data_IF_644458968446
#
_entry.id   IF_644458968446
#
_cell.length_a   1.000
_cell.length_b   1.000
_cell.length_c   1.000
_cell.angle_alpha   90.00
_cell.angle_beta   90.00
_cell.angle_gamma   90.00
#
_symmetry.space_group_name_H-M   'P 1'
#
loop_
_entity.id
_entity.type
_entity.pdbx_description
1 polymer ?
#
# COMPACT_ATOMS: atom_id res chain seq x y z
N UNK A 1 -44.21 -30.17 15.05
CA UNK A 1 -43.03 -30.01 16.07
C UNK A 1 -42.10 -28.63 16.00
N UNK A 2 -42.42 -27.00 16.20
CA UNK A 2 -41.41 -26.00 15.49
C UNK A 2 -40.22 -26.28 14.98
N UNK A 3 -40.01 -25.40 14.06
CA UNK A 3 -38.58 -24.55 14.37
C UNK A 3 -38.84 -23.67 13.66
N UNK A 4 -38.46 -22.49 14.12
CA UNK A 4 -38.84 -20.74 13.19
C UNK A 4 -37.27 -20.25 13.40
N UNK A 5 -36.73 -19.89 12.72
CA UNK A 5 -35.67 -18.71 13.07
C UNK A 5 -35.62 -18.17 11.72
N UNK A 6 -36.26 -16.78 11.46
CA UNK A 6 -35.49 -15.25 11.23
C UNK A 6 -34.48 -15.37 10.71
N UNK A 7 -34.52 -15.12 9.00
CA UNK A 7 -33.36 -13.91 8.99
C UNK A 7 -34.20 -12.73 8.37
N UNK A 8 -34.15 -11.46 9.03
CA UNK A 8 -34.54 -9.95 8.59
C UNK A 8 -33.92 -9.87 7.49
N UNK A 9 -34.90 -9.73 6.21
CA UNK A 9 -34.22 -8.95 5.13
C UNK A 9 -34.53 -7.24 5.63
N UNK A 10 -33.40 -7.01 5.64
CA UNK A 10 -32.35 -5.36 6.01
C UNK A 10 -33.02 -4.85 4.61
N UNK A 11 -34.28 -4.02 4.20
CA UNK A 11 -34.54 -3.76 3.10
C UNK A 11 -33.79 -2.61 3.10
N UNK A 12 -32.05 -2.30 2.28
CA UNK A 12 -31.73 -0.90 2.43
C UNK A 12 -32.28 -0.32 0.61
N UNK A 13 -32.79 1.06 0.97
CA UNK A 13 -33.21 1.48 0.30
C UNK A 13 -31.93 2.64 -0.45
N UNK A 14 -31.63 1.96 -1.82
CA UNK A 14 -30.49 3.08 -2.64
C UNK A 14 -30.82 4.23 -2.53
N UNK A 15 -29.96 5.52 -2.40
CA UNK A 15 -29.79 6.60 -2.85
C UNK A 15 -30.48 7.03 -4.33
N UNK A 16 -31.51 7.77 -4.34
CA UNK A 16 -32.28 8.36 -5.50
C UNK A 16 -31.27 8.82 -7.04
N UNK A 17 -29.91 8.88 -6.43
CA UNK A 17 -29.11 9.07 -7.53
C UNK A 17 -28.36 8.19 -8.38
N UNK A 18 -28.69 6.38 -8.14
CA UNK A 18 -28.65 5.78 -9.08
C UNK A 18 -29.80 4.99 -9.86
N UNK A 19 -30.88 5.69 -9.37
CA UNK A 19 -32.30 5.46 -10.21
C UNK A 19 -32.38 6.71 -11.30
N UNK A 20 -32.04 8.13 -11.08
CA UNK A 20 -31.62 8.87 -11.74
C UNK A 20 -31.08 8.76 -12.62
N UNK A 21 -29.49 8.19 -12.63
CA UNK A 21 -28.58 7.66 -13.27
C UNK A 21 -29.11 6.19 -14.13
N UNK A 22 -29.93 5.50 -13.85
CA UNK A 22 -30.52 4.64 -15.00
C UNK A 22 -31.21 4.99 -15.98
N UNK A 23 -32.37 5.62 -15.57
CA UNK A 23 -33.16 6.26 -15.84
C UNK A 23 -32.56 7.16 -17.28
N UNK A 24 -31.59 7.66 -16.46
CA UNK A 24 -31.21 8.97 -17.78
C UNK A 24 -30.35 8.26 -19.25
N UNK A 25 -30.33 7.24 -18.97
CA UNK A 25 -29.43 5.87 -19.58
C UNK A 25 -30.64 5.22 -20.87
N UNK A 26 -31.66 5.31 -19.90
CA UNK A 26 -32.80 4.64 -20.82
C UNK A 26 -34.09 4.83 -21.92
N UNK A 27 -33.71 6.92 -21.69
CA UNK A 27 -34.02 7.62 -23.00
C UNK A 27 -33.85 8.26 -23.87
N UNK A 28 -33.59 7.28 -24.65
CA UNK A 28 -33.54 7.58 -26.39
C UNK A 28 -32.33 8.21 -26.87
N UNK A 29 -31.54 8.31 -28.10
CA UNK A 29 -31.71 6.59 -29.27
C UNK A 29 -30.08 6.00 -29.00
N UNK A 30 -29.63 5.73 -28.27
CA UNK A 30 -28.61 4.88 -28.03
C UNK A 30 -29.01 3.00 -28.16
N UNK A 31 -29.60 2.73 -28.36
CA UNK A 31 -30.32 1.11 -27.62
C UNK A 31 -29.04 0.26 -28.57
N UNK A 32 -28.26 0.23 -29.14
CA UNK A 32 -27.42 -0.79 -29.92
C UNK A 32 -25.64 -0.34 -28.91
N UNK A 33 -25.49 0.79 -28.36
CA UNK A 33 -24.40 0.83 -28.08
C UNK A 33 -24.42 0.58 -26.47
N UNK A 34 -26.06 0.99 -25.61
CA UNK A 34 -25.96 0.66 -24.73
C UNK A 34 -26.30 -0.65 -24.31
N UNK A 35 -26.59 -1.49 -25.02
CA UNK A 35 -26.61 -2.83 -24.57
C UNK A 35 -25.48 -3.85 -24.83
N UNK A 36 -24.84 -3.35 -25.73
CA UNK A 36 -22.93 -3.68 -25.19
C UNK A 36 -22.02 -3.43 -24.52
N UNK A 37 -22.48 -2.34 -24.07
CA UNK A 37 -21.87 -1.36 -22.42
C UNK A 37 -22.94 -2.26 -21.20
N UNK A 38 -23.83 -2.30 -21.41
CA UNK A 38 -24.66 -3.44 -20.11
C UNK A 38 -24.17 -4.75 -20.22
N UNK A 39 -23.86 -5.08 -21.33
CA UNK A 39 -23.50 -6.84 -21.54
C UNK A 39 -22.49 -6.59 -21.07
N UNK A 40 -21.32 -5.79 -21.36
CA UNK A 40 -19.70 -5.58 -20.61
C UNK A 40 -19.47 -5.73 -19.23
N UNK A 41 -20.83 -5.16 -18.49
CA UNK A 41 -20.77 -4.62 -17.01
C UNK A 41 -21.25 -5.80 -16.71
N UNK A 42 -22.64 -6.43 -17.19
CA UNK A 42 -23.12 -7.58 -16.82
C UNK A 42 -22.31 -8.80 -16.88
N UNK A 43 -21.27 -8.84 -17.61
CA UNK A 43 -20.32 -9.90 -17.56
C UNK A 43 -19.59 -9.81 -16.63
N UNK A 44 -18.46 -8.70 -16.31
CA UNK A 44 -17.68 -7.96 -15.12
C UNK A 44 -18.45 -8.17 -13.59
N UNK A 45 -19.46 -8.11 -13.63
CA UNK A 45 -20.36 -7.65 -12.22
C UNK A 45 -21.46 -8.53 -12.24
N UNK A 46 -22.27 -9.29 -13.06
CA UNK A 46 -23.25 -9.92 -12.78
C UNK A 46 -23.89 -11.11 -11.85
N UNK A 47 -22.80 -11.24 -11.37
CA UNK A 47 -22.59 -12.14 -10.07
C UNK A 47 -22.91 -11.71 -8.74
N UNK A 48 -22.28 -10.38 -8.90
CA UNK A 48 -22.45 -9.26 -7.35
C UNK A 48 -23.48 -8.19 -6.92
N UNK A 49 -24.90 -9.07 -7.27
CA UNK A 49 -26.13 -7.80 -7.57
C UNK A 49 -26.04 -7.14 -5.50
N UNK A 50 -25.46 -7.91 -4.66
CA UNK A 50 -25.92 -6.91 -3.41
C UNK A 50 -24.40 -6.89 -2.97
N UNK A 51 -23.16 -7.54 -3.14
CA UNK A 51 -22.29 -7.07 -2.47
C UNK A 51 -21.57 -6.15 -3.38
N UNK A 52 -22.14 -5.32 -4.86
CA UNK A 52 -21.49 -4.26 -5.34
C UNK A 52 -22.24 -2.91 -4.83
N UNK A 53 -23.81 -3.24 -4.56
CA UNK A 53 -24.26 -2.15 -3.62
C UNK A 53 -24.04 -1.46 -2.30
N UNK A 54 -23.56 -3.02 -2.03
CA UNK A 54 -22.61 -2.13 -0.23
C UNK A 54 -21.04 -1.96 -0.78
N UNK A 55 -20.64 -2.99 -2.02
CA UNK A 55 -19.19 -2.06 -2.24
C UNK A 55 -19.58 -0.28 -2.68
N UNK A 56 -20.15 0.52 -3.34
CA UNK A 56 -20.88 1.64 -3.55
C UNK A 56 -21.14 2.23 -2.77
N UNK A 57 -21.51 1.99 -1.58
CA UNK A 57 -21.99 2.63 0.20
C UNK A 57 -20.61 2.26 0.66
N UNK A 58 -19.93 1.80 0.85
CA UNK A 58 -18.88 1.94 1.44
C UNK A 58 -17.50 2.31 0.87
N UNK A 59 -17.52 2.60 -0.83
CA UNK A 59 -16.94 3.56 -1.47
C UNK A 59 -16.87 4.77 -1.47
N UNK A 60 -18.55 5.01 -1.28
CA UNK A 60 -19.11 6.22 -0.91
C UNK A 60 -18.48 6.88 0.37
N UNK A 61 -18.59 6.14 1.34
CA UNK A 61 -17.86 6.49 2.26
C UNK A 61 -16.41 6.75 2.67
N UNK A 62 -15.96 5.81 2.06
CA UNK A 62 -14.67 6.20 1.89
C UNK A 62 -13.86 7.32 0.69
N UNK A 63 -15.13 7.79 0.34
CA UNK A 63 -14.40 8.74 -0.70
C UNK A 63 -14.86 10.34 0.26
N UNK A 64 -16.00 10.00 0.89
CA UNK A 64 -16.37 11.48 2.13
C UNK A 64 -15.39 11.74 3.15
N UNK A 65 -14.48 10.49 3.64
CA UNK A 65 -13.61 10.05 4.43
C UNK A 65 -12.39 11.51 3.58
N UNK A 66 -12.02 10.96 2.51
CA UNK A 66 -10.61 11.16 2.00
C UNK A 66 -11.35 12.63 1.27
N UNK A 67 -12.46 13.23 0.82
CA UNK A 67 -12.45 14.46 1.16
C UNK A 67 -12.59 15.38 2.37
N UNK A 68 -13.14 15.07 3.50
CA UNK A 68 -12.44 15.71 4.68
C UNK A 68 -11.20 15.76 4.79
N UNK A 69 -10.32 15.02 4.78
CA UNK A 69 -9.09 14.47 4.94
C UNK A 69 -8.19 15.64 4.13
N UNK A 70 -8.64 15.43 2.53
CA UNK A 70 -7.98 16.78 1.80
C UNK A 70 -8.37 18.10 2.52
N UNK A 71 -9.60 18.30 2.42
CA UNK A 71 -10.11 19.72 3.06
C UNK A 71 -9.33 20.29 4.28
N UNK A 72 -9.24 19.06 5.40
CA UNK A 72 -8.30 19.68 6.24
C UNK A 72 -6.83 19.87 6.60
N UNK A 73 -6.41 19.16 5.21
CA UNK A 73 -4.69 19.59 4.67
C UNK A 73 -4.32 20.62 3.98
N UNK A 74 -5.63 21.31 3.22
CA UNK A 74 -5.77 22.20 2.61
C UNK A 74 -5.89 23.34 3.64
N UNK A 75 -7.00 23.29 4.15
CA UNK A 75 -7.05 24.22 5.13
C UNK A 75 -6.05 24.78 6.02
N UNK A 76 -5.29 23.84 6.57
CA UNK A 76 -4.07 24.01 7.23
C UNK A 76 -2.71 24.62 6.80
N UNK A 77 -2.85 24.84 5.35
CA UNK A 77 -2.08 25.36 4.18
C UNK A 77 -2.00 26.76 4.68
N UNK A 78 -1.52 28.51 4.79
CA UNK A 78 -1.56 29.55 4.94
C UNK A 78 -2.03 29.93 3.34
N UNK A 79 -3.60 30.80 3.36
CA UNK A 79 -3.86 31.21 2.32
C UNK A 79 -2.74 31.99 1.37
N UNK A 80 -2.14 32.67 1.77
CA UNK A 80 -1.06 33.58 1.15
C UNK A 80 -0.55 32.52 0.24
N UNK A 81 0.03 31.25 0.72
CA UNK A 81 0.86 30.41 0.13
C UNK A 81 0.01 29.14 -0.78
N UNK A 82 -1.38 29.28 -0.78
CA UNK A 82 -1.94 28.83 -1.66
C UNK A 82 -1.97 28.75 -3.12
N UNK A 83 -1.42 27.93 -4.19
CA UNK A 83 -1.66 27.62 -5.40
C UNK A 83 -2.52 26.73 -6.13
N UNK A 84 -2.63 27.67 -7.35
CA UNK A 84 -3.59 27.27 -8.23
C UNK A 84 -2.85 25.48 -8.62
N UNK A 85 -3.26 24.11 -8.13
CA UNK A 85 -2.64 23.08 -8.36
C UNK A 85 -2.27 22.72 -10.00
N UNK A 86 -1.45 21.72 -9.73
CA UNK A 86 -1.00 21.13 -11.43
C UNK A 86 -1.98 20.37 -11.71
N UNK A 87 -3.00 21.02 -12.79
CA UNK A 87 -3.98 19.81 -13.30
C UNK A 87 -3.37 18.27 -13.23
N UNK A 88 -2.37 18.37 -13.90
CA UNK A 88 -1.97 16.87 -14.36
C UNK A 88 -1.22 16.12 -13.11
N UNK A 89 -0.96 16.55 -12.01
CA UNK A 89 -0.58 15.76 -10.96
C UNK A 89 -1.89 15.74 -10.16
N UNK A 90 -3.30 16.45 -10.37
CA UNK A 90 -4.45 15.82 -9.54
C UNK A 90 -5.28 15.24 -9.96
N UNK A 91 -5.31 15.18 -11.71
CA UNK A 91 -5.91 14.06 -12.74
C UNK A 91 -5.31 12.63 -12.25
N UNK A 92 -3.82 12.95 -12.45
CA UNK A 92 -3.26 11.53 -12.36
C UNK A 92 -3.03 10.92 -10.67
N UNK A 93 -3.56 11.31 -9.76
CA UNK A 93 -3.56 10.91 -8.73
C UNK A 93 -5.16 10.79 -8.17
N UNK A 94 -6.32 11.31 -8.74
CA UNK A 94 -7.65 10.99 -8.49
C UNK A 94 -7.87 9.52 -9.37
N UNK A 95 -7.31 9.73 -10.98
CA UNK A 95 -7.59 8.36 -11.62
C UNK A 95 -6.80 7.38 -11.02
N UNK A 96 -5.62 7.44 -10.31
CA UNK A 96 -4.86 5.79 -9.66
C UNK A 96 -5.44 5.69 -8.40
N UNK A 97 -6.26 7.11 -7.33
CA UNK A 97 -6.77 6.52 -6.31
C UNK A 97 -7.65 5.14 -6.14
N UNK A 98 -8.97 5.21 -7.55
CA UNK A 98 -10.06 4.66 -7.89
C UNK A 98 -10.26 3.38 -7.14
N UNK A 99 -9.32 3.28 -7.52
CA UNK A 99 -9.09 1.67 -6.63
C UNK A 99 -8.67 0.94 -5.54
N UNK A 100 -7.81 2.53 -4.83
CA UNK A 100 -7.39 1.77 -3.54
C UNK A 100 -7.94 3.23 -2.79
N UNK A 101 -9.21 3.41 -2.75
CA UNK A 101 -9.65 4.67 -1.51
C UNK A 101 -10.07 4.42 -0.55
N UNK A 102 -10.75 3.05 -0.27
CA UNK A 102 -11.11 2.39 1.17
C UNK A 102 -9.44 1.69 1.56
N UNK A 103 -8.66 1.65 1.27
CA UNK A 103 -7.23 1.70 2.32
C UNK A 103 -6.84 2.74 2.60
N UNK A 104 -7.18 2.84 3.92
CA UNK A 104 -6.75 4.08 4.80
C UNK A 104 -5.11 4.77 4.45
N UNK A 105 -4.35 3.88 4.50
CA UNK A 105 -3.21 4.51 4.09
C UNK A 105 -2.73 5.02 2.91
N UNK A 106 -3.51 4.38 1.98
CA UNK A 106 -3.11 4.88 0.57
C UNK A 106 -3.92 6.09 0.43
N UNK A 107 -4.57 6.28 1.12
CA UNK A 107 -5.86 7.66 0.52
C UNK A 107 -5.15 8.74 1.34
N UNK A 108 -4.67 8.51 3.07
CA UNK A 108 -3.74 9.40 3.27
C UNK A 108 -2.77 10.10 2.30
N UNK A 109 -1.63 8.87 2.08
CA UNK A 109 -0.97 9.47 0.76
C UNK A 109 -1.23 10.06 -0.25
N UNK A 110 -2.68 9.81 -0.97
CA UNK A 110 -3.08 10.60 -1.80
C UNK A 110 -3.71 11.79 -1.35
N UNK A 111 -4.53 12.14 -0.34
CA UNK A 111 -4.99 13.19 0.31
C UNK A 111 -3.70 13.95 0.61
N UNK A 112 -2.41 13.55 0.92
CA UNK A 112 -1.00 14.61 1.42
C UNK A 112 -0.67 15.21 -0.12
N UNK A 113 -0.24 13.95 -0.66
CA UNK A 113 0.18 14.65 -2.56
C UNK A 113 -0.40 15.75 -3.49
N UNK A 114 -1.74 15.37 -2.92
CA UNK A 114 -2.84 16.48 -4.03
C UNK A 114 -2.95 18.03 -2.78
N UNK A 115 -2.44 17.71 -1.33
CA UNK A 115 -2.47 18.91 -0.65
C UNK A 115 -1.19 19.31 -0.60
N UNK A 116 0.24 18.54 -1.37
CA UNK A 116 1.18 19.33 -1.61
C UNK A 116 1.34 20.06 -2.19
N UNK A 117 0.82 19.30 -3.54
CA UNK A 117 0.58 19.83 -5.22
C UNK A 117 0.09 21.94 -4.88
N UNK A 118 -0.95 21.74 -4.08
CA UNK A 118 -1.36 23.66 -3.99
C UNK A 118 -0.39 24.38 -2.93
N UNK A 119 0.74 23.45 -2.35
CA UNK A 119 1.30 23.89 -1.62
C UNK A 119 2.65 24.94 -2.34
N UNK A 120 2.59 26.24 -2.28
CA UNK A 120 3.84 27.14 -2.79
C UNK A 120 5.28 26.63 -2.12
N UNK A 121 5.54 26.16 -0.66
CA UNK A 121 6.66 25.35 -0.50
C UNK A 121 6.72 24.14 -0.68
N UNK A 122 6.01 23.19 -1.16
CA UNK A 122 6.20 21.66 -1.32
C UNK A 122 5.73 21.37 -2.84
N UNK A 123 5.29 22.14 -4.02
CA UNK A 123 4.52 21.92 -5.15
C UNK A 123 5.90 21.47 -5.85
N UNK A 124 7.05 22.22 -6.17
CA UNK A 124 8.20 21.63 -6.36
C UNK A 124 9.22 20.64 -6.42
N UNK A 125 8.49 20.10 -5.30
CA UNK A 125 8.81 18.84 -4.70
C UNK A 125 7.72 17.63 -5.17
N UNK A 126 6.58 17.67 -5.88
CA UNK A 126 5.27 17.03 -6.42
C UNK A 126 5.77 16.69 -7.55
N UNK A 127 5.81 15.32 -7.91
CA UNK A 127 5.98 14.83 -9.05
C UNK A 127 4.52 13.81 -9.25
N UNK A 128 4.04 14.18 -10.93
CA UNK A 128 3.17 13.46 -11.70
C UNK A 128 3.26 12.12 -10.98
N UNK A 129 4.31 10.92 -11.08
CA UNK A 129 4.48 9.77 -11.44
C UNK A 129 4.28 9.35 -9.36
N UNK A 130 4.14 10.32 -8.88
CA UNK A 130 3.85 9.77 -6.89
C UNK A 130 2.27 9.42 -7.06
N UNK A 131 1.56 9.71 -7.90
CA UNK A 131 0.39 9.04 -7.77
C UNK A 131 0.30 7.18 -8.24
N UNK A 132 1.37 7.35 -9.33
CA UNK A 132 1.22 5.67 -9.55
C UNK A 132 1.87 5.09 -8.60
N UNK A 133 3.10 5.73 -8.05
CA UNK A 133 3.82 4.85 -7.46
C UNK A 133 2.79 4.52 -5.92
N UNK A 134 2.11 5.46 -5.29
CA UNK A 134 0.87 4.69 -4.54
C UNK A 134 0.22 3.91 -4.84
N UNK A 135 -0.42 3.79 -6.10
CA UNK A 135 -1.70 2.69 -6.73
C UNK A 135 -0.57 1.64 -6.49
N UNK A 136 0.87 1.96 -6.71
CA UNK A 136 1.61 0.14 -6.45
C UNK A 136 1.52 -0.30 -5.48
N UNK A 137 1.49 0.59 -4.60
CA UNK A 137 1.69 0.06 -2.82
C UNK A 137 0.64 -0.87 -2.31
N UNK A 138 1.12 -1.72 -0.71
CA UNK A 138 -0.20 -1.97 -0.09
C UNK A 138 -0.02 -1.27 0.79
N UNK A 139 -0.90 -1.43 1.92
CA UNK A 139 -1.25 -1.03 3.02
C UNK A 139 -0.10 -1.04 3.74
N UNK A 140 0.59 -1.77 3.84
CA UNK A 140 2.11 -2.27 4.49
C UNK A 140 3.21 -1.79 4.34
N UNK A 141 3.46 -1.96 2.53
CA UNK A 141 4.34 -0.89 2.47
C UNK A 141 4.37 0.86 2.66
N UNK A 142 3.08 1.12 2.40
CA UNK A 142 2.85 2.64 2.92
C UNK A 142 3.23 2.76 4.38
N UNK A 143 3.09 1.69 5.49
CA UNK A 143 3.09 1.80 6.95
C UNK A 143 4.74 1.51 7.26
N UNK A 144 5.35 0.73 5.91
CA UNK A 144 7.04 0.84 6.54
C UNK A 144 7.54 1.64 6.15
N UNK A 145 7.43 2.20 4.66
CA UNK A 145 7.69 3.06 3.86
C UNK A 145 7.69 4.53 5.34
N UNK A 146 6.52 5.14 5.68
CA UNK A 146 6.30 5.93 7.17
C UNK A 146 6.99 5.89 7.97
N UNK A 147 7.14 4.53 8.27
CA UNK A 147 8.02 4.38 9.47
C UNK A 147 9.66 4.40 9.56
N UNK A 148 9.59 4.24 8.57
CA UNK A 148 11.55 4.50 7.42
C UNK A 148 11.91 5.45 7.15
N UNK A 149 10.88 6.72 7.22
CA UNK A 149 11.04 8.35 6.91
C UNK A 149 11.79 8.76 8.11
N UNK A 150 11.18 8.31 9.09
CA UNK A 150 12.51 8.69 10.66
C UNK A 150 13.27 8.14 10.81
N UNK A 151 14.08 7.25 9.96
CA UNK A 151 15.51 6.72 10.22
C UNK A 151 16.09 6.75 9.03
N UNK A 152 17.21 7.29 9.09
CA UNK A 152 18.31 7.71 8.18
C UNK A 152 19.13 6.34 7.43
N UNK A 153 19.11 5.41 7.89
CA UNK A 153 19.83 4.16 7.67
C UNK A 153 19.12 2.91 8.64
N UNK A 154 18.97 2.25 8.23
CA UNK A 154 18.21 0.83 8.74
C UNK A 154 19.14 -0.17 8.44
N UNK A 155 19.56 -0.90 9.55
CA UNK A 155 19.94 -2.37 10.00
C UNK A 155 19.48 -3.80 8.75
N UNK A 156 20.08 -4.57 8.09
CA UNK A 156 19.34 -5.48 7.58
C UNK A 156 20.53 -6.58 7.66
N UNK A 157 19.74 -7.90 7.77
CA UNK A 157 20.46 -9.03 7.96
C UNK A 157 20.05 -9.99 7.35
N UNK A 158 20.79 -10.90 6.41
CA UNK A 158 20.47 -11.93 5.89
C UNK A 158 21.08 -13.08 6.37
N UNK A 159 20.21 -14.18 6.90
CA UNK A 159 20.76 -15.31 7.70
C UNK A 159 21.01 -16.55 6.20
N UNK A 160 22.28 -16.54 6.50
CA UNK A 160 22.67 -17.77 4.84
C UNK A 160 23.07 -18.92 5.92
N UNK A 161 23.13 -20.41 4.93
CA UNK A 161 23.63 -21.73 5.10
C UNK A 161 24.79 -21.73 4.39
N UNK A 162 26.27 -21.68 4.78
CA UNK A 162 27.41 -21.94 4.10
C UNK A 162 27.77 -23.47 4.07
N UNK A 163 28.58 -23.56 3.17
CA UNK A 163 28.96 -25.30 3.18
C UNK A 163 30.39 -25.23 2.75
N UNK A 164 31.22 -26.72 3.67
CA UNK A 164 32.64 -26.25 3.43
C UNK A 164 33.04 -26.10 2.27
N UNK A 165 32.64 -26.82 1.06
CA UNK A 165 32.93 -26.61 -0.32
C UNK A 165 32.51 -25.14 -1.13
N UNK A 166 32.76 -24.11 -0.11
CA UNK A 166 32.33 -22.64 -0.37
C UNK A 166 31.09 -22.16 -1.34
N UNK A 167 29.80 -23.12 -0.86
CA UNK A 167 29.10 -22.83 -1.64
C UNK A 167 27.85 -22.05 -0.29
N UNK A 168 26.99 -21.04 -0.54
CA UNK A 168 26.04 -20.16 -0.16
C UNK A 168 24.65 -20.34 -0.71
N UNK A 169 23.57 -20.42 0.66
CA UNK A 169 22.25 -20.48 0.22
C UNK A 169 21.42 -19.30 1.24
N UNK A 170 21.15 -18.23 1.05
CA UNK A 170 19.88 -17.31 1.61
C UNK A 170 18.98 -18.50 2.45
N UNK A 171 18.66 -18.04 3.54
CA UNK A 171 17.66 -19.06 4.43
C UNK A 171 16.55 -18.26 4.97
N UNK A 172 16.74 -16.93 4.80
CA UNK A 172 15.85 -15.74 4.22
C UNK A 172 15.97 -14.56 3.56
N UNK A 173 15.11 -13.75 3.47
CA UNK A 173 15.16 -12.46 2.77
C UNK A 173 15.53 -11.77 4.01
N UNK A 174 15.45 -10.26 3.92
CA UNK A 174 15.74 -9.36 4.66
C UNK A 174 15.25 -8.74 5.82
N UNK A 175 15.73 -9.29 6.87
CA UNK A 175 15.43 -9.19 8.51
C UNK A 175 15.48 -7.85 8.62
N UNK A 176 14.60 -7.10 9.63
CA UNK A 176 14.49 -5.65 9.98
C UNK A 176 13.84 -5.12 11.74
N UNK A 177 14.27 -4.49 11.95
CA UNK A 177 14.17 -4.57 13.64
C UNK A 177 12.39 -4.85 14.00
N UNK A 178 11.42 -4.72 13.02
CA UNK A 178 10.51 -4.22 13.44
C UNK A 178 9.62 -5.92 12.60
N UNK A 179 8.38 -6.26 14.09
CA UNK A 179 7.30 -7.53 13.45
C UNK A 179 5.97 -6.82 13.00
N UNK A 180 6.46 -6.22 11.88
CA UNK A 180 5.09 -6.12 11.07
C UNK A 180 4.06 -7.59 10.83
N UNK A 181 4.23 -8.19 11.43
CA UNK A 181 3.69 -9.69 11.47
C UNK A 181 4.51 -10.44 10.11
N UNK A 182 3.78 -11.14 8.89
CA UNK A 182 4.15 -12.09 8.42
C UNK A 182 5.63 -11.40 7.78
N UNK A 183 6.79 -12.75 8.23
CA UNK A 183 8.26 -12.00 7.41
C UNK A 183 8.43 -12.03 6.17
N UNK A 184 7.68 -12.79 5.27
CA UNK A 184 7.80 -13.11 3.81
C UNK A 184 6.72 -11.83 3.40
N UNK A 185 5.79 -11.22 4.47
CA UNK A 185 4.98 -10.46 3.64
C UNK A 185 5.71 -8.86 3.89
N UNK A 186 6.40 -9.14 4.36
CA UNK A 186 7.29 -7.88 5.00
C UNK A 186 8.35 -7.68 3.90
N UNK A 187 9.09 -8.99 4.31
CA UNK A 187 10.07 -8.73 2.59
C UNK A 187 9.67 -8.47 1.54
N UNK A 188 8.76 -8.96 0.89
CA UNK A 188 7.57 -8.38 0.10
C UNK A 188 7.38 -7.02 -0.22
N UNK A 189 7.38 -6.91 0.49
CA UNK A 189 6.89 -5.19 1.17
C UNK A 189 8.09 -4.80 0.85
N UNK A 190 9.03 -4.71 1.07
CA UNK A 190 10.24 -4.15 0.92
C UNK A 190 11.31 -4.32 -0.26
N UNK A 191 10.88 -5.52 -0.78
CA UNK A 191 11.09 -5.87 -2.45
C UNK A 191 10.54 -4.80 -3.20
N UNK A 192 9.31 -4.25 -2.80
CA UNK A 192 8.41 -3.56 -3.80
C UNK A 192 8.32 -2.16 -3.54
N UNK A 193 8.70 -1.84 -2.31
CA UNK A 193 9.76 -0.26 -1.86
C UNK A 193 11.01 -0.59 -2.97
N UNK A 194 11.78 -1.17 -2.79
CA UNK A 194 12.91 -1.21 -3.44
C UNK A 194 12.97 -1.22 -4.86
N UNK A 195 12.08 -2.17 -5.40
CA UNK A 195 11.86 -1.48 -6.86
C UNK A 195 11.17 -0.62 -7.51
N UNK A 196 10.11 0.12 -6.41
CA UNK A 196 9.95 1.79 -6.72
C UNK A 196 10.70 2.74 -6.70
N UNK A 197 12.12 2.42 -6.07
CA UNK A 197 13.17 3.20 -6.11
C UNK A 197 12.98 4.26 -4.83
N UNK A 198 12.08 3.98 -3.84
CA UNK A 198 11.85 4.36 -3.02
C UNK A 198 12.65 4.31 -1.63
N UNK A 199 13.26 3.15 -1.36
CA UNK A 199 14.45 2.16 -0.98
C UNK A 199 15.28 1.65 -1.19
N UNK A 200 16.48 1.72 -1.37
CA UNK A 200 17.36 0.92 -1.11
C UNK A 200 18.29 -0.78 -0.16
N UNK A 201 18.16 -1.49 -0.49
CA UNK A 201 18.99 -2.39 0.48
C UNK A 201 19.97 -2.81 -0.29
N UNK A 202 21.38 -2.17 0.60
CA UNK A 202 22.52 -2.72 0.05
C UNK A 202 23.80 -3.48 1.08
N UNK A 203 23.76 -4.74 0.79
CA UNK A 203 23.93 -5.93 1.39
C UNK A 203 25.64 -5.57 1.22
N UNK A 204 26.49 -5.03 0.38
CA UNK A 204 27.58 -4.68 0.82
C UNK A 204 27.86 -3.29 1.23
N UNK A 205 27.00 -2.50 1.73
CA UNK A 205 27.06 -1.60 2.89
C UNK A 205 26.80 -2.38 4.29
N UNK A 206 27.47 -1.39 5.48
CA UNK A 206 27.32 -1.77 6.98
C UNK A 206 27.48 -0.90 7.80
N UNK A 207 27.04 -0.82 8.63
CA UNK A 207 27.07 -0.32 10.02
C UNK A 207 28.99 -0.56 10.49
N UNK A 208 29.30 0.55 10.71
CA UNK A 208 30.63 0.06 11.48
C UNK A 208 30.46 0.11 12.71
N UNK A 209 29.56 0.50 13.14
CA UNK A 209 28.97 -0.53 15.01
C UNK A 209 28.57 -1.90 14.93
N UNK A 210 28.94 -2.45 14.98
CA UNK A 210 28.32 -3.74 15.29
C UNK A 210 27.50 -3.87 16.59
N UNK A 211 26.82 -3.28 17.17
CA UNK A 211 26.10 -3.10 18.23
C UNK A 211 24.84 -3.02 17.57
N UNK A 212 24.74 -1.64 15.83
CA UNK A 212 22.87 -2.35 15.68
C UNK A 212 22.88 -3.80 15.22
N UNK A 213 23.66 -4.41 14.76
CA UNK A 213 23.44 -6.18 14.47
C UNK A 213 23.28 -7.07 15.40
N UNK A 214 24.13 -6.95 16.06
CA UNK A 214 23.86 -7.38 17.58
C UNK A 214 22.66 -7.57 18.22
N UNK A 215 22.13 -6.09 18.22
CA UNK A 215 20.45 -5.38 18.75
C UNK A 215 19.21 -6.21 17.62
N UNK A 216 19.89 -5.78 16.47
CA UNK A 216 18.74 -6.53 15.57
C UNK A 216 18.36 -7.96 15.97
N UNK A 217 19.93 -8.57 15.60
CA UNK A 217 19.83 -10.37 15.76
C UNK A 217 19.30 -10.42 17.48
N UNK A 218 19.11 -9.58 18.42
CA UNK A 218 18.37 -9.60 19.83
C UNK A 218 17.12 -9.30 19.69
N UNK A 219 16.57 -8.92 18.72
CA UNK A 219 14.90 -8.84 18.58
C UNK A 219 14.21 -10.45 18.69
N UNK A 220 12.94 -10.40 19.77
CA UNK A 220 12.23 -11.65 19.77
C UNK A 220 11.79 -12.15 18.43
N UNK A 221 10.99 -11.85 17.48
CA UNK A 221 10.55 -11.82 15.89
C UNK A 221 12.48 -12.81 14.88
N UNK A 222 13.43 -11.75 15.21
CA UNK A 222 14.49 -12.06 14.55
C UNK A 222 15.16 -13.23 15.01
N UNK A 223 15.22 -13.35 16.50
CA UNK A 223 15.72 -14.72 17.17
C UNK A 223 15.02 -16.06 16.60
N UNK A 224 13.75 -15.61 16.64
CA UNK A 224 12.86 -17.14 16.47
C UNK A 224 13.16 -17.75 14.61
N UNK A 225 12.89 -16.45 13.89
CA UNK A 225 13.76 -16.79 12.38
C UNK A 225 14.83 -17.31 12.50
N UNK A 226 15.55 -16.90 12.94
CA UNK A 226 17.22 -17.33 12.92
C UNK A 226 17.36 -19.05 13.62
N UNK A 227 16.44 -19.32 14.56
CA UNK A 227 16.21 -20.62 15.30
C UNK A 227 15.78 -21.18 13.95
N UNK A 228 14.55 -20.75 13.47
CA UNK A 228 14.04 -21.92 12.38
C UNK A 228 14.52 -21.68 11.10
N UNK A 229 15.93 -21.05 10.45
CA UNK A 229 16.93 -21.03 10.05
C UNK A 229 17.68 -22.53 9.89
N UNK A 230 18.02 -22.47 11.43
CA UNK A 230 19.02 -23.43 11.92
C UNK A 230 18.13 -24.33 11.84
N UNK A 231 17.25 -24.80 12.05
CA UNK A 231 16.73 -26.19 11.86
C UNK A 231 16.63 -26.50 10.04
N UNK A 232 16.64 -25.51 9.61
CA UNK A 232 16.06 -25.45 8.07
C UNK A 232 17.81 -25.61 6.69
N UNK A 233 18.70 -25.50 7.71
CA UNK A 233 20.18 -25.36 7.01
C UNK A 233 20.47 -26.53 6.77
N UNK A 234 20.75 -27.20 5.34
CA UNK A 234 21.18 -28.49 5.18
C UNK A 234 22.20 -29.12 5.98
N UNK A 235 22.23 -30.66 6.03
CA UNK A 235 23.64 -31.36 6.90
C UNK A 235 24.81 -31.14 6.43
N UNK A 236 25.78 -30.76 6.77
CA UNK A 236 27.29 -30.29 6.88
C UNK A 236 27.13 -28.30 6.66
N UNK A 237 25.89 -27.82 6.63
CA UNK A 237 25.94 -26.58 6.95
C UNK A 237 26.10 -25.95 7.40
N UNK A 238 27.04 -24.97 7.90
CA UNK A 238 26.91 -23.47 9.15
C UNK A 238 26.13 -22.17 8.90
N UNK A 239 24.87 -21.90 9.61
CA UNK A 239 24.60 -20.90 9.65
C UNK A 239 25.91 -19.25 9.54
N UNK A 240 25.52 -18.68 8.51
CA UNK A 240 26.51 -17.88 8.35
C UNK A 240 25.39 -16.07 7.60
N UNK A 241 25.99 -14.69 8.52
CA UNK A 241 24.79 -13.52 8.39
C UNK A 241 25.47 -13.10 7.28
N UNK A 242 24.53 -12.06 6.23
CA UNK A 242 25.13 -10.83 5.62
C UNK A 242 24.76 -9.54 6.31
N UNK A 243 25.57 -8.89 6.85
CA UNK A 243 24.94 -7.83 7.07
C UNK A 243 24.69 -6.48 6.00
N UNK A 244 23.79 -5.97 6.23
CA UNK A 244 23.52 -4.59 5.44
C UNK A 244 22.91 -3.36 5.69
N UNK A 245 22.63 -2.70 4.76
CA UNK A 245 21.81 -1.41 5.35
C UNK A 245 20.77 -1.46 4.15
N UNK A 246 19.65 -0.87 4.95
CA UNK A 246 18.44 -0.29 4.38
C UNK A 246 18.05 1.56 3.99
N UNK A 247 18.39 1.72 2.88
CA UNK A 247 18.65 3.60 3.00
C UNK A 247 17.44 4.17 2.38
N UNK A 248 16.58 5.23 2.60
CA UNK A 248 15.66 6.13 1.82
C UNK A 248 16.39 6.56 0.58
N UNK A 249 16.03 6.41 -0.72
CA UNK A 249 16.54 7.63 -1.84
C UNK A 249 16.20 8.54 -1.93
N UNK A 250 16.64 9.25 -2.65
CA UNK A 250 16.83 10.35 -2.86
C UNK A 250 15.72 10.55 -3.73
N UNK A 251 14.88 9.78 -4.24
CA UNK A 251 13.64 9.92 -5.51
C UNK A 251 12.54 10.89 -4.52
#
# INVERSE_FOLDING_TARGET
MSDNTNKSVINIELPDSIDTAVKNLTEKPTATLGETISDCMFLVFGGISQKAALKRVRYAVEMDKFKNELEEKVNAIPEESRLEPNTHVICTALDNMRFCVEEKELREMFSTLIANSVNAEKTEYVHPSFGEIIKQMTPLDATILKEMSTKRRIPVLVVKCKFENGGEIALTNNLIWNDWGNINRVAASLDNLSRLELINIRLEDHYTDEAAYTDLKNETHVKNVIELCGKRCPEGGELSFTQGLIKITDF
#
